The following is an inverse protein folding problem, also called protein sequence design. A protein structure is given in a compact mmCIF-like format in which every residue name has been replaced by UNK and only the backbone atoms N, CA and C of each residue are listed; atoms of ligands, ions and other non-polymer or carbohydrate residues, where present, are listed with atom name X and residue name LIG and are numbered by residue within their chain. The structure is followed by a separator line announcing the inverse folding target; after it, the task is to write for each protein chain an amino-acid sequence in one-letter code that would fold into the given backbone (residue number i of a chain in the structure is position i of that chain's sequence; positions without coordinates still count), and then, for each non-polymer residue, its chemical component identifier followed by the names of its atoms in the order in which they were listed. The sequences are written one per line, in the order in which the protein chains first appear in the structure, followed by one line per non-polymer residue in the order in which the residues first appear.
data_IF_525942518750
#
_entry.id   IF_525942518750
#
_cell.length_a   1.000
_cell.length_b   1.000
_cell.length_c   1.000
_cell.angle_alpha   90.00
_cell.angle_beta   90.00
_cell.angle_gamma   90.00
#
_symmetry.space_group_name_H-M   'P 1'
#
loop_
_entity.id
_entity.type
_entity.pdbx_description
1 polymer ?
#
# COMPACT_ATOMS: atom_id res chain seq x y z
N UNK A 1 64.11 34.67 39.89
CA UNK A 1 65.39 35.57 39.94
C UNK A 1 65.10 35.61 41.64
N UNK A 2 63.78 35.81 42.47
CA UNK A 2 63.22 36.10 43.58
C UNK A 2 64.39 34.69 44.20
N UNK A 3 63.88 33.71 43.81
CA UNK A 3 64.80 32.64 44.95
C UNK A 3 66.57 32.83 44.81
N UNK A 4 66.79 33.75 43.87
CA UNK A 4 68.42 34.41 43.84
C UNK A 4 68.82 35.23 45.19
N UNK A 5 67.81 35.99 45.26
CA UNK A 5 68.05 37.10 45.99
C UNK A 5 68.41 36.61 47.48
N UNK A 6 67.14 35.80 47.72
CA UNK A 6 66.92 34.65 49.17
C UNK A 6 68.14 34.09 49.35
N UNK A 7 68.84 33.22 48.69
CA UNK A 7 69.57 33.04 49.12
C UNK A 7 71.27 33.90 48.81
N UNK A 8 70.87 34.97 48.16
CA UNK A 8 72.22 36.32 48.37
C UNK A 8 71.96 36.74 49.54
N UNK A 9 71.40 37.19 50.21
CA UNK A 9 70.91 37.70 51.29
C UNK A 9 71.47 36.52 52.68
N UNK A 10 71.19 35.37 52.47
CA UNK A 10 71.72 34.50 52.92
C UNK A 10 73.70 34.05 53.24
N UNK A 11 73.40 34.68 52.11
CA UNK A 11 75.18 34.47 51.48
C UNK A 11 76.06 35.77 52.20
N UNK A 12 75.25 36.88 51.84
CA UNK A 12 76.11 38.28 52.34
C UNK A 12 75.81 38.26 53.46
N UNK A 13 74.88 37.83 54.77
CA UNK A 13 75.48 37.92 56.15
C UNK A 13 76.73 37.11 56.70
N UNK A 14 76.83 36.25 55.92
CA UNK A 14 77.77 35.07 56.06
C UNK A 14 79.17 35.39 55.28
N UNK A 15 79.61 36.69 54.63
CA UNK A 15 80.54 36.78 54.34
C UNK A 15 81.72 38.44 54.81
N UNK A 16 80.71 39.24 55.05
CA UNK A 16 81.99 40.28 54.88
C UNK A 16 82.53 40.57 56.28
N UNK A 17 83.61 39.92 56.07
CA UNK A 17 84.82 40.42 56.68
C UNK A 17 85.49 42.03 56.42
N UNK A 18 85.42 42.99 56.75
CA UNK A 18 85.48 44.20 56.12
C UNK A 18 86.02 44.93 57.68
N UNK A 19 87.30 45.13 57.48
CA UNK A 19 87.87 45.96 59.20
C UNK A 19 86.68 47.02 59.42
N UNK A 20 85.90 47.49 59.95
CA UNK A 20 85.16 48.54 60.46
C UNK A 20 84.98 48.24 62.04
N UNK A 21 84.29 49.30 63.02
CA UNK A 21 84.55 49.50 64.34
C UNK A 21 83.61 48.13 64.55
N UNK A 22 83.59 47.80 65.15
CA UNK A 22 83.20 46.24 66.26
C UNK A 22 81.44 46.59 66.38
N UNK A 23 81.14 46.01 65.09
CA UNK A 23 79.55 46.13 65.32
C UNK A 23 79.59 44.68 66.27
N UNK A 24 78.67 45.12 67.39
CA UNK A 24 78.06 44.14 68.51
C UNK A 24 77.14 43.22 68.21
N UNK A 25 77.43 41.91 68.34
CA UNK A 25 76.86 40.61 67.72
C UNK A 25 75.08 41.21 68.53
N UNK A 26 74.90 41.55 69.15
CA UNK A 26 73.26 41.82 69.89
C UNK A 26 73.07 43.03 68.94
N UNK A 27 73.08 43.91 68.19
CA UNK A 27 72.64 44.58 67.20
C UNK A 27 72.24 43.47 65.89
N UNK A 28 73.78 42.79 65.36
CA UNK A 28 73.15 41.88 64.28
C UNK A 28 71.79 40.85 64.52
N UNK A 29 72.00 40.45 65.40
CA UNK A 29 70.90 39.27 65.60
C UNK A 29 69.54 40.04 65.79
N UNK A 30 70.07 41.62 66.18
CA UNK A 30 68.66 42.23 66.92
C UNK A 30 67.91 42.49 65.32
N UNK A 31 68.58 43.12 64.54
CA UNK A 31 68.81 43.78 62.96
C UNK A 31 68.23 42.51 62.42
N UNK A 32 68.52 41.32 62.52
CA UNK A 32 68.21 39.79 61.80
C UNK A 32 66.93 39.68 62.51
N UNK A 33 66.48 39.47 63.57
CA UNK A 33 64.84 39.19 64.21
C UNK A 33 64.18 40.28 63.61
N UNK A 34 64.54 41.78 63.45
CA UNK A 34 64.04 42.78 63.34
C UNK A 34 63.32 42.60 61.52
N UNK A 35 64.29 42.59 60.85
CA UNK A 35 64.08 42.38 59.74
C UNK A 35 63.18 40.81 59.05
N UNK A 36 63.53 39.68 59.81
CA UNK A 36 62.61 38.59 60.01
C UNK A 36 61.18 38.83 60.33
N UNK A 37 60.70 39.47 61.19
CA UNK A 37 59.23 39.73 61.58
C UNK A 37 58.66 40.45 60.57
N UNK A 38 59.75 42.07 60.15
CA UNK A 38 58.87 42.40 58.76
C UNK A 38 58.64 41.60 57.58
N UNK A 39 59.05 40.82 57.18
CA UNK A 39 59.28 40.15 55.99
C UNK A 39 58.26 38.89 56.05
N UNK A 40 57.61 38.16 57.25
CA UNK A 40 57.04 37.34 57.43
C UNK A 40 55.63 37.90 57.02
N UNK A 41 54.83 38.80 57.31
CA UNK A 41 53.54 39.11 56.54
C UNK A 41 53.60 39.64 55.19
N UNK A 42 54.39 40.26 54.70
CA UNK A 42 54.09 40.29 53.16
C UNK A 42 54.64 38.76 52.56
N UNK A 43 55.00 38.13 52.90
CA UNK A 43 55.54 36.57 52.38
C UNK A 43 54.01 35.69 52.62
N UNK A 44 53.27 35.81 53.84
CA UNK A 44 52.17 34.85 53.97
C UNK A 44 50.84 35.90 52.87
N UNK A 45 50.98 37.16 52.74
CA UNK A 45 50.42 38.15 51.95
C UNK A 45 50.39 37.65 50.21
N UNK A 46 51.88 37.52 49.63
CA UNK A 46 52.24 36.69 48.70
C UNK A 46 51.85 35.75 48.41
N UNK A 47 52.31 34.49 49.59
CA UNK A 47 51.35 32.97 49.02
C UNK A 47 49.97 32.86 49.37
N UNK A 48 49.59 33.92 50.11
CA UNK A 48 48.10 34.07 50.03
C UNK A 48 47.34 34.14 48.21
N UNK A 49 48.15 35.10 47.88
CA UNK A 49 47.72 35.92 46.64
C UNK A 49 48.26 35.17 45.52
N UNK A 50 49.28 34.44 45.16
CA UNK A 50 49.50 33.13 44.43
C UNK A 50 48.50 31.77 44.64
N UNK A 51 48.06 31.59 45.89
CA UNK A 51 46.71 30.73 46.08
C UNK A 51 45.48 31.26 45.30
N UNK A 52 45.42 32.45 45.53
CA UNK A 52 44.32 33.20 45.06
C UNK A 52 44.56 33.02 43.63
N UNK A 53 44.98 33.14 43.01
CA UNK A 53 45.76 33.24 41.38
C UNK A 53 45.39 31.73 40.88
N UNK A 54 45.95 30.36 41.51
CA UNK A 54 45.69 29.42 41.17
C UNK A 54 44.26 28.49 41.48
N UNK A 55 43.18 28.91 42.51
CA UNK A 55 42.25 29.28 42.44
C UNK A 55 41.29 29.83 41.26
N UNK A 56 41.64 31.14 40.77
CA UNK A 56 41.01 31.62 39.91
C UNK A 56 40.94 31.05 38.70
N UNK A 57 42.20 30.11 38.30
CA UNK A 57 42.85 29.88 37.06
C UNK A 57 42.27 28.57 37.33
N UNK A 58 42.05 27.60 38.06
CA UNK A 58 41.10 26.65 38.31
C UNK A 58 40.11 26.71 38.07
N UNK A 59 39.40 27.78 39.21
CA UNK A 59 37.83 28.27 38.18
C UNK A 59 37.64 28.88 36.77
N UNK A 60 38.41 29.88 35.97
CA UNK A 60 38.39 29.98 34.99
C UNK A 60 38.44 28.70 34.38
N UNK A 61 39.31 27.68 33.98
CA UNK A 61 39.32 26.06 32.93
C UNK A 61 38.37 25.52 33.52
N UNK A 62 37.82 25.29 34.44
CA UNK A 62 36.29 25.02 34.98
C UNK A 62 34.94 25.39 34.16
N UNK A 63 34.92 26.94 34.39
CA UNK A 63 33.72 27.71 33.55
C UNK A 63 34.16 27.45 31.92
N UNK A 64 35.53 27.42 31.35
CA UNK A 64 35.80 27.35 29.75
C UNK A 64 34.80 25.86 29.53
N UNK A 65 35.49 24.96 30.22
CA UNK A 65 34.78 23.73 29.92
C UNK A 65 33.50 23.74 30.01
N UNK A 66 32.88 24.60 31.45
CA UNK A 66 31.36 23.99 30.81
C UNK A 66 30.81 25.16 30.33
N UNK A 67 31.53 25.52 29.80
CA UNK A 67 30.89 26.83 28.21
C UNK A 67 30.73 25.68 27.29
N UNK A 68 31.75 25.33 26.87
CA UNK A 68 31.91 24.28 25.45
C UNK A 68 31.40 23.28 26.15
N UNK A 69 30.97 22.76 26.98
CA UNK A 69 29.70 21.60 27.25
C UNK A 69 28.81 22.19 26.93
N UNK A 70 28.31 23.05 27.15
CA UNK A 70 26.84 24.22 26.57
C UNK A 70 26.76 24.30 25.85
N UNK A 71 27.39 24.46 24.65
CA UNK A 71 27.60 24.90 23.09
C UNK A 71 27.72 23.79 23.09
N UNK A 72 28.22 22.40 22.90
CA UNK A 72 28.39 21.14 22.47
C UNK A 72 26.51 20.75 22.78
N UNK A 73 26.27 20.59 23.66
CA UNK A 73 24.77 20.25 24.26
C UNK A 73 23.68 21.44 23.11
N UNK A 74 23.68 22.44 22.95
CA UNK A 74 23.18 23.05 22.09
C UNK A 74 23.06 23.16 20.72
N UNK A 75 24.47 22.20 19.93
CA UNK A 75 24.54 21.65 19.09
C UNK A 75 23.77 20.91 18.67
N UNK A 76 23.89 19.88 19.62
CA UNK A 76 23.42 18.39 19.59
C UNK A 76 21.70 18.35 19.50
N UNK A 77 20.88 19.75 20.25
CA UNK A 77 20.03 19.58 20.49
C UNK A 77 19.39 20.35 19.09
N UNK A 78 20.26 21.00 18.49
CA UNK A 78 19.73 22.23 17.25
C UNK A 78 19.47 20.90 15.85
N UNK A 79 20.16 19.73 16.78
CA UNK A 79 20.40 18.35 15.07
C UNK A 79 19.34 17.70 15.37
N UNK A 80 18.84 17.81 16.75
CA UNK A 80 17.52 16.56 17.10
C UNK A 80 16.40 17.45 16.63
N UNK A 81 15.96 18.78 16.77
CA UNK A 81 15.14 19.04 16.02
C UNK A 81 14.75 18.88 14.57
N UNK A 82 16.06 19.66 14.07
CA UNK A 82 16.17 19.19 12.54
C UNK A 82 15.99 17.66 11.98
N UNK A 83 16.14 16.86 12.62
CA UNK A 83 15.96 15.49 12.79
C UNK A 83 14.42 14.89 13.00
N UNK A 84 14.05 15.71 13.46
CA UNK A 84 12.50 15.92 14.08
C UNK A 84 11.49 16.70 13.03
N UNK A 85 12.31 17.20 12.49
CA UNK A 85 11.26 18.38 11.82
C UNK A 85 10.96 17.32 10.25
N UNK A 86 12.16 16.90 10.00
CA UNK A 86 12.33 15.92 8.85
C UNK A 86 11.51 14.82 8.65
N UNK A 87 11.21 14.12 9.70
CA UNK A 87 10.49 13.29 10.31
C UNK A 87 8.92 13.25 10.47
N UNK A 88 9.03 14.34 11.06
CA UNK A 88 7.25 14.87 11.07
C UNK A 88 7.13 15.54 9.39
N UNK A 89 7.76 15.70 8.88
CA UNK A 89 7.29 16.03 7.03
C UNK A 89 7.23 14.84 6.46
N UNK A 90 7.66 13.75 6.77
CA UNK A 90 7.71 12.59 5.93
C UNK A 90 6.13 11.95 6.51
N UNK A 91 5.86 11.84 7.47
CA UNK A 91 5.01 11.37 7.95
C UNK A 91 3.87 12.13 7.84
N UNK A 92 3.81 13.41 7.33
CA UNK A 92 2.51 14.59 6.64
C UNK A 92 2.61 14.04 5.37
N UNK A 93 3.70 13.64 4.85
CA UNK A 93 3.57 13.16 3.44
C UNK A 93 3.12 11.36 3.34
N UNK A 94 3.14 10.74 3.75
CA UNK A 94 2.75 9.30 3.97
C UNK A 94 1.23 9.84 4.22
N UNK A 95 1.04 10.30 5.20
CA UNK A 95 -0.69 10.71 5.52
C UNK A 95 -1.01 11.18 4.35
N UNK A 96 -0.80 12.40 3.33
CA UNK A 96 -1.68 12.50 2.27
C UNK A 96 -1.34 11.35 1.05
N UNK A 97 -0.59 10.61 0.64
CA UNK A 97 -0.55 9.47 0.35
C UNK A 97 -1.74 8.45 0.38
N UNK A 98 -1.46 8.11 1.52
CA UNK A 98 -2.70 7.22 2.21
C UNK A 98 -4.07 7.50 1.62
N UNK A 99 -4.20 8.83 1.91
CA UNK A 99 -5.51 9.51 1.51
C UNK A 99 -5.85 9.24 0.53
N UNK A 100 -5.29 9.80 -0.48
CA UNK A 100 -4.72 9.38 -2.01
C UNK A 100 -5.30 7.66 -1.98
N UNK A 101 -4.93 7.08 -2.01
CA UNK A 101 -4.67 5.78 -2.19
C UNK A 101 -6.47 4.77 -1.70
N UNK A 102 -6.71 5.86 0.17
CA UNK A 102 -8.07 5.65 0.19
C UNK A 102 -9.25 6.12 -0.56
N UNK A 103 -9.03 6.84 -1.30
CA UNK A 103 -10.20 7.65 -2.70
C UNK A 103 -10.06 7.25 -3.75
N UNK A 104 -9.21 6.47 -4.27
CA UNK A 104 -8.44 5.22 -5.21
C UNK A 104 -9.30 4.66 -4.97
N UNK A 105 -9.37 3.65 -3.97
CA UNK A 105 -10.29 2.43 -3.40
C UNK A 105 -11.48 2.50 -3.40
N UNK A 106 -12.25 3.49 -2.74
CA UNK A 106 -13.18 3.94 -3.18
C UNK A 106 -13.98 4.08 -4.59
N UNK A 107 -13.25 4.91 -5.54
CA UNK A 107 -13.77 4.52 -6.90
C UNK A 107 -13.60 3.38 -7.63
N UNK A 108 -12.90 2.28 -6.54
CA UNK A 108 -12.61 1.22 -7.39
C UNK A 108 -14.18 0.09 -6.61
N UNK A 109 -14.46 0.45 -5.40
CA UNK A 109 -15.69 -0.28 -5.12
C UNK A 109 -16.93 0.41 -5.96
N UNK A 110 -16.81 1.57 -6.29
CA UNK A 110 -17.96 2.30 -7.07
C UNK A 110 -18.04 1.54 -8.14
N UNK A 111 -16.80 1.39 -9.19
CA UNK A 111 -16.62 0.92 -10.33
C UNK A 111 -17.47 -0.79 -10.63
N UNK A 112 -16.59 -1.45 -8.86
CA UNK A 112 -16.78 -2.90 -9.27
C UNK A 112 -18.32 -3.67 -8.96
N UNK A 113 -18.91 -2.64 -8.02
CA UNK A 113 -20.83 -2.38 -7.58
C UNK A 113 -21.30 -1.95 -9.01
N UNK A 114 -21.10 -1.66 -10.03
CA UNK A 114 -21.54 -1.16 -11.49
C UNK A 114 -21.42 -2.50 -11.64
N UNK A 115 -20.52 -2.95 -12.24
CA UNK A 115 -20.21 -3.99 -12.94
C UNK A 115 -20.69 -5.67 -12.28
N UNK A 116 -21.40 -5.28 -11.15
CA UNK A 116 -21.93 -6.43 -10.44
C UNK A 116 -23.19 -6.42 -10.92
N UNK A 117 -24.16 -4.92 -11.31
CA UNK A 117 -24.97 -4.65 -11.42
C UNK A 117 -25.37 -5.51 -13.37
N UNK A 118 -24.34 -4.75 -13.52
CA UNK A 118 -24.40 -5.81 -15.40
C UNK A 118 -24.42 -6.66 -15.89
N UNK A 119 -23.28 -7.70 -15.03
CA UNK A 119 -23.65 -8.72 -15.10
C UNK A 119 -24.72 -9.42 -14.78
N UNK A 120 -25.60 -9.16 -13.11
CA UNK A 120 -26.96 -9.52 -12.90
C UNK A 120 -27.97 -9.30 -14.28
N UNK A 121 -27.76 -7.98 -14.89
CA UNK A 121 -29.09 -7.84 -16.02
C UNK A 121 -28.42 -8.83 -17.63
N UNK A 122 -27.30 -9.44 -17.33
CA UNK A 122 -27.13 -9.98 -18.25
C UNK A 122 -27.05 -11.26 -18.02
N UNK A 123 -27.04 -11.57 -16.78
CA UNK A 123 -27.48 -13.15 -16.38
C UNK A 123 -29.45 -13.34 -16.48
N UNK A 124 -30.11 -11.87 -16.01
CA UNK A 124 -31.26 -11.61 -16.81
C UNK A 124 -31.81 -12.44 -17.56
N UNK A 125 -30.69 -11.47 -18.69
CA UNK A 125 -31.00 -11.47 -20.43
C UNK A 125 -31.00 -13.19 -20.69
N UNK A 126 -29.66 -13.86 -20.27
CA UNK A 126 -28.90 -15.13 -19.97
C UNK A 126 -30.23 -15.96 -20.02
N UNK A 127 -31.23 -16.10 -19.05
CA UNK A 127 -32.08 -16.74 -18.70
C UNK A 127 -33.25 -16.38 -19.55
N UNK A 128 -33.37 -15.22 -20.12
CA UNK A 128 -34.96 -15.43 -20.48
C UNK A 128 -34.02 -16.28 -21.97
N UNK A 129 -32.96 -15.42 -22.52
CA UNK A 129 -32.63 -16.76 -23.61
C UNK A 129 -33.24 -17.79 -23.83
N UNK A 130 -33.02 -18.63 -22.35
CA UNK A 130 -32.43 -19.84 -22.27
C UNK A 130 -34.04 -20.16 -22.16
N UNK A 131 -34.69 -19.65 -21.50
CA UNK A 131 -36.16 -19.89 -21.56
C UNK A 131 -36.73 -19.60 -23.24
N UNK A 132 -36.57 -19.09 -24.24
CA UNK A 132 -37.05 -18.96 -25.40
C UNK A 132 -36.44 -19.97 -25.97
N UNK A 133 -35.22 -20.58 -25.53
CA UNK A 133 -34.74 -21.77 -26.72
C UNK A 133 -36.15 -22.98 -26.29
N UNK A 134 -35.98 -22.87 -24.70
CA UNK A 134 -37.06 -23.90 -24.47
C UNK A 134 -38.13 -23.88 -24.90
N UNK A 135 -38.82 -22.98 -25.09
CA UNK A 135 -40.53 -22.88 -25.21
C UNK A 135 -40.09 -22.98 -27.03
N UNK A 136 -38.99 -22.89 -28.04
CA UNK A 136 -38.99 -23.16 -29.37
C UNK A 136 -38.58 -24.39 -29.53
N UNK A 137 -37.77 -24.95 -28.65
CA UNK A 137 -37.88 -26.56 -28.65
C UNK A 137 -39.12 -27.12 -28.63
N UNK A 138 -39.92 -26.80 -27.55
CA UNK A 138 -41.31 -27.71 -27.32
C UNK A 138 -41.91 -27.41 -28.53
N UNK A 139 -41.90 -26.22 -29.42
CA UNK A 139 -42.45 -25.75 -30.30
C UNK A 139 -42.24 -26.94 -31.57
N UNK A 140 -40.74 -26.67 -31.96
CA UNK A 140 -40.69 -27.52 -33.03
C UNK A 140 -40.55 -28.85 -32.67
N UNK A 141 -40.52 -29.43 -31.80
CA UNK A 141 -41.14 -30.97 -31.75
C UNK A 141 -42.89 -31.29 -31.67
N UNK A 142 -43.02 -30.23 -31.08
CA UNK A 142 -44.71 -30.51 -31.80
C UNK A 142 -45.01 -30.02 -32.88
N UNK A 143 -44.51 -29.25 -33.69
CA UNK A 143 -44.79 -29.35 -35.14
C UNK A 143 -44.16 -30.71 -36.10
N UNK A 144 -43.48 -31.14 -35.81
CA UNK A 144 -42.89 -32.55 -36.37
C UNK A 144 -44.11 -33.81 -35.52
N UNK A 145 -44.38 -33.78 -34.40
CA UNK A 145 -45.47 -34.83 -34.41
C UNK A 145 -46.35 -34.64 -34.98
N UNK A 146 -46.94 -33.59 -35.32
CA UNK A 146 -47.96 -33.02 -35.66
C UNK A 146 -47.89 -33.75 -37.54
N UNK A 147 -46.97 -33.67 -37.84
CA UNK A 147 -46.22 -33.52 -39.68
C UNK A 147 -46.32 -35.40 -39.41
N UNK A 148 -45.44 -35.77 -38.13
CA UNK A 148 -45.57 -37.48 -38.31
C UNK A 148 -47.15 -38.22 -38.28
N UNK A 149 -48.24 -37.72 -37.09
CA UNK A 149 -49.24 -38.31 -37.26
C UNK A 149 -50.24 -38.39 -38.64
N UNK A 150 -50.37 -36.79 -39.20
CA UNK A 150 -50.60 -36.89 -40.54
C UNK A 150 -49.90 -37.43 -41.47
N UNK A 151 -48.80 -38.04 -41.59
CA UNK A 151 -48.31 -38.70 -43.09
C UNK A 151 -48.51 -40.39 -42.11
N UNK A 152 -49.08 -40.69 -40.77
CA UNK A 152 -49.37 -42.10 -40.61
C UNK A 152 -51.10 -42.06 -41.35
N UNK A 153 -51.71 -41.69 -41.27
CA UNK A 153 -53.42 -41.54 -41.44
C UNK A 153 -53.13 -41.33 -43.02
N UNK A 154 -52.03 -40.56 -43.99
CA UNK A 154 -52.21 -40.53 -45.33
C UNK A 154 -51.70 -42.48 -45.55
N UNK A 155 -50.75 -42.56 -44.88
CA UNK A 155 -50.18 -44.06 -44.89
C UNK A 155 -51.66 -45.05 -45.01
N UNK A 156 -52.51 -44.64 -43.67
CA UNK A 156 -53.54 -45.57 -44.03
C UNK A 156 -54.50 -45.55 -44.90
N UNK A 157 -54.91 -44.11 -45.18
CA UNK A 157 -55.55 -43.93 -46.33
C UNK A 157 -55.21 -44.18 -47.94
N UNK A 158 -53.63 -44.56 -48.25
CA UNK A 158 -53.21 -45.68 -49.16
C UNK A 158 -53.20 -46.79 -49.20
N UNK A 159 -53.12 -47.26 -48.27
CA UNK A 159 -53.62 -48.88 -47.44
C UNK A 159 -55.02 -48.91 -48.37
N UNK A 160 -55.88 -48.16 -47.56
CA UNK A 160 -57.41 -48.57 -47.78
C UNK A 160 -57.36 -47.99 -49.95
N UNK A 161 -57.46 -47.22 -50.38
CA UNK A 161 -56.98 -47.08 -51.37
C UNK A 161 -56.34 -48.31 -52.49
N UNK A 162 -55.27 -49.02 -52.01
CA UNK A 162 -54.63 -49.88 -52.47
C UNK A 162 -56.02 -51.50 -52.52
N UNK A 163 -56.63 -51.22 -51.42
CA UNK A 163 -56.98 -52.63 -50.94
C UNK A 163 -58.68 -52.38 -52.15
N UNK A 164 -58.92 -51.13 -52.31
CA UNK A 164 -60.18 -51.10 -53.13
C UNK A 164 -60.26 -51.02 -54.43
N UNK A 165 -58.87 -50.52 -55.26
CA UNK A 165 -58.22 -50.69 -56.52
C UNK A 165 -57.75 -52.57 -56.51
N UNK A 166 -57.37 -52.91 -55.78
CA UNK A 166 -57.18 -54.50 -55.54
C UNK A 166 -59.16 -55.18 -56.07
N UNK A 167 -59.51 -54.93 -54.98
CA UNK A 167 -61.14 -55.39 -54.98
C UNK A 167 -61.75 -55.00 -56.90
N UNK A 168 -61.58 -53.79 -56.83
CA UNK A 168 -62.00 -53.76 -58.39
C UNK A 168 -61.38 -54.47 -59.61
N UNK A 169 -60.39 -54.56 -59.32
CA UNK A 169 -59.53 -55.94 -60.32
C UNK A 169 -60.02 -57.39 -60.47
N UNK A 170 -60.26 -57.43 -59.08
CA UNK A 170 -61.55 -58.59 -59.08
C UNK A 170 -62.96 -58.57 -59.33
N UNK A 171 -63.61 -57.65 -59.32
CA UNK A 171 -64.72 -57.41 -60.06
C UNK A 171 -64.52 -57.50 -61.76
N UNK A 172 -63.83 -56.35 -61.90
CA UNK A 172 -63.50 -56.53 -63.42
C UNK A 172 -63.29 -58.03 -64.35
N UNK A 173 -62.59 -58.56 -63.13
CA UNK A 173 -62.02 -59.95 -63.82
C UNK A 173 -63.49 -60.94 -63.90
N UNK A 174 -64.43 -60.86 -62.25
CA UNK A 174 -65.68 -61.58 -62.82
C UNK A 174 -66.61 -61.28 -63.89
N UNK A 175 -66.39 -59.89 -64.17
CA UNK A 175 -67.26 -59.22 -65.32
C UNK A 175 -67.29 -60.09 -66.56
N UNK A 176 -65.25 -60.08 -66.79
CA UNK A 176 -65.20 -61.14 -68.12
C UNK A 176 -65.36 -62.56 -68.44
N UNK A 177 -65.62 -63.11 -67.05
CA UNK A 177 -66.38 -64.01 -66.60
C UNK A 177 -67.49 -64.68 -66.91
N UNK A 178 -68.67 -63.54 -66.48
CA UNK A 178 -69.78 -63.19 -66.70
C UNK A 178 -70.43 -63.04 -68.56
N UNK A 179 -69.55 -62.02 -69.11
CA UNK A 179 -69.71 -61.71 -70.36
C UNK A 179 -69.22 -63.11 -71.20
N UNK A 180 -68.10 -63.83 -70.83
CA UNK A 180 -67.68 -64.90 -71.55
C UNK A 180 -68.99 -66.07 -71.43
N UNK A 181 -69.72 -66.26 -70.13
CA UNK A 181 -70.46 -67.11 -70.19
C UNK A 181 -72.02 -66.51 -71.01
N UNK A 182 -72.31 -65.34 -70.65
CA UNK A 182 -73.21 -65.06 -71.80
C UNK A 182 -73.06 -65.34 -73.14
N UNK A 183 -71.54 -65.25 -73.60
CA UNK A 183 -71.76 -65.24 -74.67
C UNK A 183 -71.54 -66.45 -75.54
N UNK A 184 -71.13 -67.26 -74.57
CA UNK A 184 -71.66 -69.14 -74.48
C UNK A 184 -72.89 -69.40 -74.64
N UNK A 185 -74.02 -68.32 -73.53
CA UNK A 185 -75.38 -69.04 -73.48
C UNK A 185 -76.06 -68.39 -75.07
N UNK A 186 -75.99 -67.45 -75.83
CA UNK A 186 -76.27 -66.55 -76.83
C UNK A 186 -75.85 -67.60 -77.48
N UNK A 187 -74.39 -67.87 -78.22
CA UNK A 187 -73.72 -68.90 -79.14
C UNK A 187 -74.63 -70.17 -79.15
N UNK A 188 -75.27 -70.78 -78.05
CA UNK A 188 -75.65 -71.69 -78.19
C UNK A 188 -77.47 -72.13 -78.19
N UNK A 189 -78.08 -70.88 -78.12
CA UNK A 189 -79.19 -70.28 -78.48
C UNK A 189 -79.26 -69.95 -79.98
N UNK A 190 -78.59 -69.08 -80.57
CA UNK A 190 -78.01 -69.45 -82.00
C UNK A 190 -78.17 -69.73 -82.60
N UNK A 191 -77.73 -71.10 -82.68
CA UNK A 191 -77.51 -72.47 -83.35
C UNK A 191 -79.01 -73.08 -84.05
N UNK A 192 -79.92 -72.70 -83.39
CA UNK A 192 -81.75 -72.86 -83.84
C UNK A 192 -82.03 -71.73 -84.13
N UNK A 193 -81.51 -70.41 -85.00
CA UNK A 193 -82.24 -69.79 -86.08
C UNK A 193 -81.01 -68.99 -87.12
N UNK A 194 -81.51 -68.54 -88.22
CA UNK A 194 -80.65 -68.05 -89.24
C UNK A 194 -80.10 -67.16 -89.38
N UNK A 195 -80.76 -65.69 -88.21
CA UNK A 195 -80.48 -64.25 -89.13
C UNK A 195 -79.69 -63.60 -87.56
N UNK A 196 -78.78 -63.56 -87.38
CA UNK A 196 -78.21 -63.12 -86.51
C UNK A 196 -76.83 -63.20 -86.37
N UNK A 197 -75.96 -62.32 -86.95
CA UNK A 197 -74.57 -61.82 -87.03
C UNK A 197 -74.11 -60.65 -85.95
N UNK A 198 -75.55 -59.70 -85.77
CA UNK A 198 -74.81 -58.41 -84.27
C UNK A 198 -75.14 -59.02 -82.92
N UNK A 199 -76.16 -59.90 -82.38
CA UNK A 199 -76.05 -60.44 -81.12
C UNK A 199 -74.38 -60.66 -80.70
N UNK A 200 -74.07 -61.68 -81.64
CA UNK A 200 -72.50 -62.23 -81.74
C UNK A 200 -72.21 -60.76 -81.75
N UNK A 201 -71.53 -60.38 -82.02
CA UNK A 201 -70.61 -58.86 -82.03
C UNK A 201 -70.88 -58.12 -80.91
N UNK A 202 -72.47 -57.71 -80.34
CA UNK A 202 -72.57 -57.12 -79.29
C UNK A 202 -71.76 -57.68 -78.14
N UNK A 203 -71.86 -59.33 -78.09
CA UNK A 203 -71.24 -59.81 -77.21
C UNK A 203 -69.51 -59.82 -77.08
N UNK A 204 -69.16 -59.65 -78.28
CA UNK A 204 -67.59 -59.61 -78.59
C UNK A 204 -67.30 -58.43 -77.92
N UNK A 205 -68.18 -57.31 -78.09
CA UNK A 205 -68.17 -56.11 -77.52
C UNK A 205 -67.51 -55.77 -76.42
N UNK A 206 -68.29 -56.28 -75.90
CA UNK A 206 -68.55 -56.73 -74.14
C UNK A 206 -67.27 -57.28 -73.49
N UNK A 207 -67.35 -58.68 -73.87
CA UNK A 207 -66.11 -59.26 -73.49
C UNK A 207 -64.53 -58.32 -73.87
N UNK A 208 -64.39 -57.38 -75.31
CA UNK A 208 -63.08 -56.31 -75.42
C UNK A 208 -63.37 -55.49 -74.04
N UNK A 209 -64.65 -54.79 -73.98
CA UNK A 209 -64.64 -53.69 -72.90
C UNK A 209 -64.46 -54.09 -71.33
N UNK A 210 -65.13 -55.18 -71.37
CA UNK A 210 -64.49 -56.07 -70.22
C UNK A 210 -62.93 -56.11 -69.53
N UNK A 211 -62.27 -56.71 -70.77
CA UNK A 211 -60.96 -56.85 -70.89
C UNK A 211 -60.56 -55.92 -70.89
N UNK A 212 -60.86 -54.42 -71.36
CA UNK A 212 -60.11 -53.15 -71.13
C UNK A 212 -60.43 -52.69 -69.82
N UNK A 213 -61.53 -52.81 -68.97
CA UNK A 213 -61.45 -52.41 -67.66
C UNK A 213 -60.77 -53.34 -66.57
N UNK A 214 -60.06 -54.26 -67.07
CA UNK A 214 -59.46 -55.36 -66.31
C UNK A 214 -58.07 -55.05 -66.29
N UNK A 215 -57.50 -54.14 -67.23
CA UNK A 215 -56.56 -53.46 -67.77
C UNK A 215 -56.12 -52.11 -66.97
N UNK A 216 -57.30 -51.22 -67.05
CA UNK A 216 -57.33 -50.21 -66.46
C UNK A 216 -57.64 -50.53 -64.94
N UNK A 217 -58.12 -51.38 -64.37
CA UNK A 217 -58.22 -51.80 -63.06
C UNK A 217 -56.75 -51.99 -62.31
N UNK A 218 -55.90 -53.06 -63.31
CA UNK A 218 -55.15 -53.22 -62.74
C UNK A 218 -54.10 -52.35 -62.95
N UNK A 219 -53.81 -51.07 -63.77
CA UNK A 219 -53.14 -49.87 -63.57
C UNK A 219 -53.27 -49.42 -62.51
N UNK A 220 -54.56 -48.97 -62.26
CA UNK A 220 -55.03 -48.42 -60.57
C UNK A 220 -54.58 -49.05 -59.68
N UNK A 221 -54.25 -50.46 -60.00
CA UNK A 221 -54.02 -51.16 -58.72
C UNK A 221 -52.43 -51.02 -58.45
N UNK A 222 -51.50 -51.02 -59.55
CA UNK A 222 -50.55 -50.64 -59.68
C UNK A 222 -50.13 -49.13 -59.03
N UNK A 223 -50.55 -48.46 -59.47
CA UNK A 223 -50.36 -46.95 -58.91
C UNK A 223 -50.54 -46.69 -57.46
N UNK A 224 -51.67 -47.36 -57.15
CA UNK A 224 -52.24 -47.50 -55.84
C UNK A 224 -51.23 -47.95 -54.65
N UNK A 225 -50.16 -49.23 -55.32
CA UNK A 225 -49.87 -49.80 -54.57
C UNK A 225 -47.84 -49.27 -54.58
N UNK A 226 -47.74 -48.33 -55.21
CA UNK A 226 -46.25 -47.60 -55.06
C UNK A 226 -46.82 -46.09 -53.90
N UNK A 227 -48.23 -45.43 -54.27
CA UNK A 227 -48.05 -44.67 -52.78
C UNK A 227 -48.11 -45.31 -51.68
N UNK A 228 -48.84 -46.27 -51.99
CA UNK A 228 -48.67 -46.72 -50.51
C UNK A 228 -47.27 -47.11 -49.81
N UNK A 229 -46.51 -47.47 -50.72
CA UNK A 229 -45.40 -47.52 -50.45
C UNK A 229 -44.16 -46.10 -50.02
N UNK A 230 -44.47 -45.13 -51.12
CA UNK A 230 -44.00 -43.88 -50.61
C UNK A 230 -45.05 -43.07 -49.62
N UNK A 231 -46.19 -43.25 -49.50
CA UNK A 231 -46.47 -42.77 -47.90
C UNK A 231 -46.14 -43.57 -46.47
N UNK A 232 -45.60 -44.82 -47.05
CA UNK A 232 -44.75 -45.36 -45.61
C UNK A 232 -43.13 -45.13 -45.64
N UNK A 233 -43.05 -44.82 -46.91
CA UNK A 233 -41.02 -44.44 -46.87
C UNK A 233 -41.52 -42.97 -45.47
N UNK A 234 -42.34 -41.64 -46.25
CA UNK A 234 -42.26 -40.56 -45.66
C UNK A 234 -42.89 -40.43 -43.83
N UNK A 235 -43.40 -41.83 -43.62
CA UNK A 235 -44.06 -41.96 -42.58
C UNK A 235 -42.39 -42.31 -41.34
N UNK A 236 -41.26 -42.98 -42.14
CA UNK A 236 -40.40 -43.22 -41.05
C UNK A 236 -39.75 -42.21 -41.68
N UNK A 237 -39.29 -41.19 -42.38
CA UNK A 237 -38.98 -40.26 -42.54
C UNK A 237 -39.34 -39.17 -40.86
N UNK A 238 -40.27 -39.14 -41.71
CA UNK A 238 -41.11 -38.03 -40.32
C UNK A 238 -40.85 -38.80 -38.54
N UNK A 239 -40.86 -40.01 -38.63
CA UNK A 239 -40.76 -40.30 -37.65
C UNK A 239 -38.79 -40.18 -36.85
N UNK A 240 -38.29 -40.33 -37.84
CA UNK A 240 -37.12 -39.64 -37.92
C UNK A 240 -36.45 -38.31 -37.58
N UNK A 241 -37.53 -37.36 -37.99
CA UNK A 241 -36.50 -35.56 -38.03
C UNK A 241 -37.79 -35.73 -36.66
N UNK A 242 -38.54 -36.50 -36.11
CA UNK A 242 -39.01 -36.17 -34.61
C UNK A 242 -37.95 -36.61 -33.20
N UNK A 243 -37.29 -37.59 -33.96
CA UNK A 243 -36.46 -37.96 -32.94
C UNK A 243 -35.00 -36.78 -32.82
N UNK A 244 -34.84 -36.66 -34.34
CA UNK A 244 -33.85 -35.49 -34.16
C UNK A 244 -34.10 -34.29 -33.40
N UNK A 245 -35.52 -33.60 -33.86
CA UNK A 245 -35.60 -32.62 -33.01
C UNK A 245 -35.30 -32.91 -31.78
N UNK A 246 -35.87 -33.86 -30.95
CA UNK A 246 -36.13 -33.66 -29.06
C UNK A 246 -34.47 -34.03 -29.12
N UNK A 247 -33.40 -34.33 -29.85
CA UNK A 247 -31.94 -34.48 -29.19
C UNK A 247 -31.32 -33.35 -29.92
N UNK A 248 -31.93 -32.37 -30.54
CA UNK A 248 -31.55 -30.81 -30.93
C UNK A 248 -31.78 -30.03 -30.05
N UNK A 249 -32.95 -30.44 -29.26
CA UNK A 249 -33.65 -29.73 -27.98
C UNK A 249 -32.95 -29.78 -27.05
N UNK A 250 -32.97 -30.91 -27.01
CA UNK A 250 -31.87 -31.33 -25.62
C UNK A 250 -30.74 -30.58 -25.34
N UNK A 251 -30.01 -30.88 -26.24
CA UNK A 251 -28.76 -30.61 -26.56
C UNK A 251 -28.79 -28.63 -26.55
N UNK A 252 -29.60 -27.97 -27.14
CA UNK A 252 -30.01 -26.57 -27.07
C UNK A 252 -30.19 -26.38 -25.42
N UNK A 253 -30.90 -26.96 -24.91
CA UNK A 253 -31.32 -26.64 -23.77
C UNK A 253 -29.86 -26.88 -22.45
N UNK A 254 -29.67 -28.29 -22.89
CA UNK A 254 -27.73 -28.01 -22.25
C UNK A 254 -27.06 -27.32 -21.99
N UNK A 255 -26.90 -26.65 -23.50
CA UNK A 255 -25.77 -25.26 -23.58
C UNK A 255 -26.47 -23.81 -23.06
N UNK A 256 -27.97 -24.11 -23.21
CA UNK A 256 -28.75 -22.55 -22.38
C UNK A 256 -28.12 -22.77 -20.97
N UNK A 257 -28.13 -24.06 -19.99
CA UNK A 257 -28.18 -24.38 -18.60
C UNK A 257 -27.18 -24.18 -18.29
N UNK A 258 -25.63 -24.67 -19.38
CA UNK A 258 -24.67 -24.20 -19.24
C UNK A 258 -24.08 -22.67 -19.37
N UNK A 259 -24.73 -21.93 -19.93
CA UNK A 259 -24.53 -20.74 -20.26
C UNK A 259 -24.99 -20.30 -19.07
N UNK A 260 -26.24 -20.41 -18.35
CA UNK A 260 -26.72 -19.93 -17.34
C UNK A 260 -25.92 -19.67 -15.94
N UNK A 261 -25.38 -21.25 -16.12
CA UNK A 261 -24.36 -21.63 -14.81
C UNK A 261 -23.03 -20.44 -14.70
N UNK A 262 -22.38 -20.77 -16.00
CA UNK A 262 -21.31 -19.99 -16.22
C UNK A 262 -21.57 -18.62 -15.62
N UNK A 263 -23.02 -17.62 -16.17
CA UNK A 263 -23.20 -16.04 -16.03
C UNK A 263 -23.02 -16.10 -14.48
N UNK A 264 -24.00 -17.11 -13.46
CA UNK A 264 -24.18 -16.97 -12.14
C UNK A 264 -22.73 -17.19 -11.80
N UNK A 265 -21.93 -17.85 -11.80
CA UNK A 265 -20.37 -17.82 -11.42
C UNK A 265 -19.94 -16.45 -11.86
N UNK A 266 -19.49 -15.82 -13.02
CA UNK A 266 -19.17 -14.57 -13.10
C UNK A 266 -19.83 -13.65 -12.14
N UNK A 267 -21.13 -13.66 -11.75
CA UNK A 267 -21.78 -12.78 -10.78
C UNK A 267 -21.16 -12.92 -9.37
N UNK A 268 -20.82 -14.16 -9.14
CA UNK A 268 -20.36 -15.05 -7.79
C UNK A 268 -18.94 -14.27 -7.84
N UNK A 269 -18.11 -14.46 -8.58
CA UNK A 269 -16.67 -13.91 -8.70
C UNK A 269 -16.61 -12.33 -8.64
N UNK A 270 -17.54 -11.28 -9.64
CA UNK A 270 -17.43 -10.06 -8.96
C UNK A 270 -17.53 -9.63 -8.02
N UNK A 271 -19.36 -10.49 -6.94
CA UNK A 271 -19.29 -10.01 -5.58
C UNK A 271 -18.51 -10.12 -4.97
N UNK A 272 -17.44 -11.25 -4.99
CA UNK A 272 -16.16 -11.67 -4.34
C UNK A 272 -15.62 -10.57 -4.19
N UNK A 273 -15.07 -10.06 -5.71
CA UNK A 273 -14.06 -8.75 -5.90
C UNK A 273 -14.43 -7.67 -5.07
N UNK A 274 -15.93 -7.64 -5.02
CA UNK A 274 -16.29 -5.91 -4.57
C UNK A 274 -16.34 -6.31 -2.70
N UNK A 275 -16.32 -7.64 -2.03
CA UNK A 275 -16.02 -7.65 -0.66
C UNK A 275 -14.40 -7.44 -0.82
N UNK A 276 -13.27 -8.09 -1.70
CA UNK A 276 -12.34 -8.16 -1.35
C UNK A 276 -11.76 -6.04 -1.35
N UNK A 277 -12.08 -5.93 -2.44
CA UNK A 277 -12.06 -4.23 -2.20
C UNK A 277 -12.33 -3.58 -1.26
N UNK A 278 -13.75 -3.76 -0.67
CA UNK A 278 -14.45 -3.45 0.50
C UNK A 278 -13.72 -3.57 1.53
N UNK A 279 -12.46 -4.31 1.83
CA UNK A 279 -12.00 -4.75 3.01
C UNK A 279 -10.49 -3.81 2.98
N UNK A 280 -9.98 -4.44 1.58
CA UNK A 280 -9.23 -3.30 1.17
C UNK A 280 -9.37 -2.16 1.84
N UNK A 281 -10.36 -1.48 1.54
CA UNK A 281 -10.62 -0.16 1.46
C UNK A 281 -10.93 0.30 3.27
N UNK A 282 -10.93 -0.31 3.98
CA UNK A 282 -11.12 -0.41 5.51
C UNK A 282 -9.46 -0.14 5.81
N UNK A 283 -8.68 -1.96 5.27
CA UNK A 283 -7.22 -1.64 5.47
C UNK A 283 -6.59 -0.43 5.32
N UNK A 284 -6.90 0.17 4.38
CA UNK A 284 -6.05 1.41 3.74
C UNK A 284 -6.86 2.56 4.79
N UNK A 285 -7.88 2.86 5.49
CA UNK A 285 -8.24 3.81 6.21
C UNK A 285 -7.85 3.15 7.50
N UNK A 286 -7.46 2.18 8.07
CA UNK A 286 -7.08 2.17 9.41
C UNK A 286 -5.33 2.14 9.31
N UNK A 287 -5.02 2.19 8.45
CA UNK A 287 -3.32 2.59 7.76
C UNK A 287 -3.14 4.07 7.86
N UNK A 288 -4.50 4.48 7.75
CA UNK A 288 -4.17 6.24 7.29
C UNK A 288 -4.17 6.93 8.32
N UNK A 289 -4.90 6.31 9.46
CA UNK A 289 -5.09 6.54 11.03
C UNK A 289 -4.12 6.34 12.25
N UNK A 290 -3.15 5.44 11.34
CA UNK A 290 -2.15 4.85 12.43
C UNK A 290 -0.99 5.88 11.69
N UNK A 291 -1.31 6.41 10.27
CA UNK A 291 -0.23 7.66 10.00
C UNK A 291 -0.31 8.94 10.08
N UNK A 292 -1.50 9.11 10.90
CA UNK A 292 -1.92 10.48 11.48
C UNK A 292 -1.77 10.81 12.63
N UNK A 293 -1.73 9.16 13.76
CA UNK A 293 -1.05 9.42 14.86
C UNK A 293 0.28 9.34 14.48
N UNK A 294 1.11 8.97 14.06
CA UNK A 294 2.39 8.96 13.74
C UNK A 294 2.71 10.70 13.51
N UNK A 295 2.02 11.18 12.54
CA UNK A 295 2.62 12.47 12.15
C UNK A 295 2.38 13.06 13.56
N UNK A 296 1.30 13.07 14.28
CA UNK A 296 1.16 13.85 15.54
C UNK A 296 2.00 13.81 16.49
N UNK A 297 2.58 12.53 16.76
CA UNK A 297 3.92 12.05 17.54
C UNK A 297 4.93 12.99 17.14
N UNK A 298 5.53 12.71 15.64
CA UNK A 298 6.62 13.70 15.65
C UNK A 298 6.46 15.15 15.85
N UNK A 299 5.57 15.34 15.24
CA UNK A 299 4.99 17.09 15.52
C UNK A 299 5.50 17.13 17.22
N UNK A 300 4.78 16.66 18.02
CA UNK A 300 4.89 16.62 19.40
C UNK A 300 6.06 16.75 19.85
N UNK A 301 7.16 15.51 19.12
CA UNK A 301 8.55 15.59 19.05
C UNK A 301 9.27 16.76 18.70
N UNK A 302 8.74 17.44 17.69
CA UNK A 302 9.54 18.53 17.65
C UNK A 302 9.19 19.80 18.26
N UNK A 303 8.04 19.65 19.28
CA UNK A 303 7.75 20.90 20.22
C UNK A 303 8.78 20.65 21.55
N UNK A 304 8.81 19.09 21.67
CA UNK A 304 9.77 18.86 22.83
C UNK A 304 11.72 19.37 22.35
N UNK A 305 12.08 18.66 20.95
CA UNK A 305 13.03 19.24 21.25
C UNK A 305 13.20 20.65 20.53
N UNK A 306 12.61 21.29 20.49
CA UNK A 306 12.28 22.52 20.19
C UNK A 306 12.42 23.74 21.73
N UNK A 307 11.50 23.37 23.04
CA UNK A 307 12.22 23.38 24.22
C UNK A 307 13.29 22.98 24.91
N UNK A 308 13.73 21.82 24.46
CA UNK A 308 15.60 21.24 24.77
C UNK A 308 16.24 22.56 24.25
N UNK A 309 16.24 22.90 23.08
CA UNK A 309 17.25 23.27 22.31
C UNK A 309 17.28 24.94 22.83
N UNK A 310 16.31 25.56 23.06
CA UNK A 310 16.12 26.96 23.95
C UNK A 310 16.52 26.69 25.33
N UNK A 311 16.12 25.30 26.16
CA UNK A 311 17.07 25.57 27.62
C UNK A 311 18.68 25.35 27.21
N UNK A 312 18.80 24.36 26.43
CA UNK A 312 20.42 24.49 26.02
C UNK A 312 21.14 25.80 25.73
N UNK A 313 20.21 26.22 25.21
CA UNK A 313 20.58 28.04 24.49
C UNK A 313 20.77 28.60 25.54
N UNK A 314 19.68 28.51 26.79
CA UNK A 314 19.64 29.32 27.87
C UNK A 314 20.92 29.35 28.87
N UNK A 315 21.58 27.94 29.02
CA UNK A 315 23.02 27.38 29.66
C UNK A 315 23.72 27.90 29.36
N UNK A 316 24.85 28.08 27.83
CA UNK A 316 25.01 28.40 27.16
C UNK A 316 25.21 29.30 27.71
N UNK A 317 24.66 30.43 27.28
CA UNK A 317 24.52 31.70 27.53
C UNK A 317 25.01 32.34 29.18
N UNK A 318 24.67 31.17 29.95
CA UNK A 318 24.42 31.64 31.29
C UNK A 318 26.22 30.89 31.58
N UNK A 319 26.67 29.73 31.18
CA UNK A 319 28.23 29.77 30.93
C UNK A 319 28.82 30.87 30.41
N UNK A 320 28.84 31.51 29.45
CA UNK A 320 29.67 32.27 28.64
C UNK A 320 29.55 33.50 29.97
N UNK A 321 28.61 33.73 31.04
CA UNK A 321 28.68 35.16 31.56
C UNK A 321 29.52 34.48 32.70
N UNK A 322 29.39 32.91 33.50
CA UNK A 322 30.30 32.54 34.43
C UNK A 322 31.88 32.59 33.52
N UNK A 323 32.27 32.52 32.58
CA UNK A 323 33.17 32.69 32.21
C UNK A 323 34.00 33.84 32.58
N UNK A 324 33.04 34.82 31.86
CA UNK A 324 33.55 36.21 32.02
C UNK A 324 33.59 37.02 33.40
N UNK A 325 32.82 36.22 34.54
CA UNK A 325 33.23 36.94 36.11
C UNK A 325 33.99 35.84 35.90
N UNK A 326 34.74 34.79 35.84
CA UNK A 326 36.08 34.51 36.59
C UNK A 326 37.46 34.62 35.96
N UNK A 327 36.51 35.41 34.55
CA UNK A 327 38.36 35.89 33.84
C UNK A 327 38.60 37.62 34.76
N UNK A 328 37.31 37.75 35.03
CA UNK A 328 37.39 39.26 35.73
C UNK A 328 38.29 38.81 37.15
N UNK A 329 37.54 38.10 38.08
CA UNK A 329 38.18 37.24 39.50
C UNK A 329 39.64 37.32 38.94
N UNK A 330 40.33 36.34 37.82
CA UNK A 330 41.44 36.18 37.21
C UNK A 330 42.26 37.57 37.54
N UNK A 331 41.69 38.70 36.53
CA UNK A 331 42.77 39.35 36.31
C UNK A 331 42.80 40.21 37.94
N UNK A 332 41.57 40.30 38.93
CA UNK A 332 41.67 41.01 40.03
C UNK A 332 43.18 40.04 40.78
N UNK A 333 42.80 38.86 40.51
CA UNK A 333 43.80 38.28 41.83
C UNK A 333 45.34 38.08 41.48
N UNK A 334 45.50 38.09 40.21
CA UNK A 334 46.97 38.79 39.32
C UNK A 334 47.11 39.97 39.81
N UNK A 335 46.27 40.81 39.74
CA UNK A 335 46.76 42.37 39.83
C UNK A 335 47.01 42.16 41.60
N UNK A 336 46.57 41.59 42.30
CA UNK A 336 46.61 41.16 43.97
C UNK A 336 47.66 40.57 43.91
N UNK A 337 48.35 39.77 43.69
CA UNK A 337 49.90 38.76 43.27
C UNK A 337 50.70 40.19 42.62
N UNK A 338 50.68 40.97 41.89
CA UNK A 338 51.66 41.38 41.48
C UNK A 338 52.24 42.71 42.76
N UNK A 339 50.72 43.56 43.30
CA UNK A 339 50.87 44.25 44.19
C UNK A 339 52.16 43.69 45.73
N UNK A 340 50.99 42.10 46.07
CA UNK A 340 51.74 41.43 46.90
C UNK A 340 53.21 41.64 46.79
N UNK A 341 53.71 41.02 45.80
CA UNK A 341 55.18 40.77 45.23
C UNK A 341 56.15 41.91 45.21
N UNK A 342 55.48 43.17 44.83
CA UNK A 342 55.60 44.58 44.73
C UNK A 342 56.20 45.12 46.42
N UNK A 343 55.30 44.41 47.37
CA UNK A 343 55.50 45.03 48.45
C UNK A 343 56.33 44.15 49.24
N UNK A 344 56.30 42.73 48.95
CA UNK A 344 57.25 42.10 49.34
C UNK A 344 58.87 42.58 49.14
N UNK A 345 58.85 43.25 48.27
CA UNK A 345 60.58 43.78 47.29
C UNK A 345 60.72 44.65 47.97
N UNK A 346 59.66 45.90 48.30
CA UNK A 346 59.61 47.24 49.06
C UNK A 346 60.45 46.82 50.35
N UNK A 347 59.68 45.95 51.25
CA UNK A 347 59.76 45.01 52.55
C UNK A 347 61.38 44.64 52.37
N UNK A 348 61.78 43.84 51.42
CA UNK A 348 62.88 43.04 51.00
C UNK A 348 64.04 44.32 51.24
N UNK A 349 64.19 45.31 50.29
CA UNK A 349 64.75 46.18 50.17
C UNK A 349 64.93 47.44 51.43
N UNK A 350 63.90 47.62 51.95
CA UNK A 350 64.06 48.45 53.54
C UNK A 350 64.73 47.68 54.68
N UNK A 351 64.52 46.16 54.33
CA UNK A 351 65.61 45.48 55.24
C UNK A 351 66.73 45.66 55.04
N UNK A 352 67.28 45.65 53.98
CA UNK A 352 68.79 45.80 53.01
C UNK A 352 69.20 47.02 53.45
N UNK A 353 68.47 48.24 53.17
CA UNK A 353 68.63 49.73 53.75
C UNK A 353 68.80 49.50 55.27
N UNK A 354 68.36 48.52 56.01
CA UNK A 354 68.41 48.58 57.87
C UNK A 354 69.44 48.16 58.11
N UNK A 355 69.66 47.18 57.14
CA UNK A 355 71.39 46.60 57.26
C UNK A 355 72.56 47.42 56.47
N UNK A 356 72.56 48.80 56.37
CA UNK A 356 73.35 49.68 55.89
C UNK A 356 74.14 49.36 55.07
N UNK A 357 73.14 49.01 53.92
CA UNK A 357 73.04 49.27 52.57
C UNK A 357 72.82 50.36 52.02
N UNK A 358 73.29 51.36 50.72
CA UNK A 358 72.91 52.30 50.29
C UNK A 358 72.04 51.87 49.05
N UNK A 359 70.95 51.92 49.43
CA UNK A 359 69.39 51.68 48.33
C UNK A 359 68.93 52.89 48.25
N UNK A 360 68.05 52.75 47.04
CA UNK A 360 67.68 53.89 46.74
C UNK A 360 65.74 53.32 47.23
N UNK A 361 65.09 53.60 47.44
CA UNK A 361 63.73 52.94 47.85
C UNK A 361 62.53 53.95 46.58
N UNK A 362 63.01 54.47 45.83
CA UNK A 362 62.09 55.68 45.36
C UNK A 362 61.17 54.60 44.34
N UNK A 363 62.15 53.74 43.27
CA UNK A 363 61.68 53.13 42.40
C UNK A 363 60.82 52.25 43.27
N UNK A 364 60.72 51.42 44.30
CA UNK A 364 59.98 50.09 44.58
C UNK A 364 58.64 50.94 45.21
N UNK A 365 58.87 52.46 45.97
CA UNK A 365 57.75 52.87 46.15
C UNK A 365 56.65 53.28 45.38
N UNK A 366 57.00 54.03 44.18
CA UNK A 366 56.48 54.05 43.21
C UNK A 366 56.00 53.09 42.31
N UNK A 367 56.34 51.83 42.18
CA UNK A 367 56.38 50.91 41.84
C UNK A 367 55.19 50.49 42.54
N UNK A 368 54.94 49.77 43.95
CA UNK A 368 53.58 49.83 45.09
C UNK A 368 52.90 50.98 44.62
N UNK A 369 52.94 51.99 44.55
CA UNK A 369 52.12 52.85 44.67
C UNK A 369 51.18 53.27 43.17
N UNK A 370 52.04 52.60 42.03
CA UNK A 370 51.16 52.17 40.93
C UNK A 370 50.62 50.90 40.68
N UNK A 371 50.49 50.40 41.31
CA UNK A 371 50.42 49.21 41.62
C UNK A 371 48.60 48.98 42.94
N UNK A 372 48.69 49.87 43.35
CA UNK A 372 47.95 50.23 44.31
C UNK A 372 46.11 49.57 43.90
N UNK A 373 46.17 48.59 44.74
CA UNK A 373 44.54 48.37 43.78
C UNK A 373 43.95 49.58 44.16
N UNK A 374 43.09 50.00 43.32
CA UNK A 374 41.96 51.07 43.38
C UNK A 374 40.94 49.95 43.75
N UNK A 375 40.59 50.67 45.01
CA UNK A 375 39.57 50.26 45.64
C UNK A 375 38.15 50.63 44.90
N UNK A 376 37.81 49.68 44.03
CA UNK A 376 36.80 50.11 43.35
C UNK A 376 35.51 49.74 44.31
N UNK A 377 35.05 50.50 45.05
CA UNK A 377 33.90 50.25 46.14
C UNK A 377 33.02 50.18 45.00
N UNK A 378 32.45 48.64 44.28
CA UNK A 378 31.37 48.29 43.94
C UNK A 378 30.29 48.00 44.96
N UNK A 379 29.50 49.59 44.48
CA UNK A 379 28.34 49.59 45.09
C UNK A 379 27.30 48.76 44.52
N UNK A 380 27.36 47.86 45.25
CA UNK A 380 25.97 46.76 45.22
C UNK A 380 24.09 47.07 45.46
N UNK A 381 23.82 47.59 44.05
CA UNK A 381 22.38 48.18 44.00
C UNK A 381 22.01 46.99 43.00
N UNK A 382 20.62 46.05 43.91
CA UNK A 382 20.15 44.82 43.51
C UNK A 382 19.29 45.04 42.70
#
# INVERSE_FOLDING_TARGET
MLRSLIVTLALVVGSIAIAGPKVDDAALSALSADARTNLVDPTNALAAAESAVRDARANLEAAEAAEAAAEAARADAKDDVQAAKNAADAADGAVKDSKGDVKASKSDVKSAKADVREAKNELAAVKDQAKAVEDQGKANIAAREAVYEARKAEETAAKVHTAEANASVTAAKARVVEAKAAYKARKAELKADATTKDVVNDAKVAIKSAKSAVKDAKSKAHDAKAAEKEAGAQVKLAKGDVKAAKAEAKEANDKADEAVAAQKDQVGAQKDQVSATKDAVAEAKQATEMERANAKAAEATVDARSADASEAKGAEKAEGAEVKAARAKLKEAEARRDYAAAVLELAEAQALMSAGQAIDLKPFQDEVSSLTPKTATTSASQ
#
